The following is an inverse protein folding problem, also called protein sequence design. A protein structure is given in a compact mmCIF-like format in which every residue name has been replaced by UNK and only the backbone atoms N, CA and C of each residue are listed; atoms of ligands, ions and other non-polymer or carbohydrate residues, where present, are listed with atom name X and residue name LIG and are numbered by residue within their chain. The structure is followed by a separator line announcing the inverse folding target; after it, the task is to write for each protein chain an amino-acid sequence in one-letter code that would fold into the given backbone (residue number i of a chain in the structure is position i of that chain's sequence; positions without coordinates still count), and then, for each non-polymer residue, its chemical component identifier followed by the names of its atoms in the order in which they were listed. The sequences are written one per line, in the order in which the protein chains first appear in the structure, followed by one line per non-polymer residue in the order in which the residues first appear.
data_IF_094174195042
#
_entry.id   IF_094174195042
#
_cell.length_a   1.000
_cell.length_b   1.000
_cell.length_c   1.000
_cell.angle_alpha   90.00
_cell.angle_beta   90.00
_cell.angle_gamma   90.00
#
_symmetry.space_group_name_H-M   'P 1'
#
loop_
_entity.id
_entity.type
_entity.pdbx_description
1 polymer ?
#
# COMPACT_ATOMS: atom_id res chain seq x y z
N UNK A 1 33.61 -56.92 59.87
CA UNK A 1 32.22 -57.27 60.06
C UNK A 1 31.69 -55.51 60.76
N UNK A 2 31.04 -54.62 59.66
CA UNK A 2 30.92 -53.12 59.91
C UNK A 2 29.90 -53.08 60.14
N UNK A 3 29.47 -52.58 61.38
CA UNK A 3 28.09 -52.25 62.44
C UNK A 3 27.49 -50.82 61.89
N UNK A 4 26.20 -50.76 61.49
CA UNK A 4 25.63 -49.94 61.63
C UNK A 4 25.04 -48.99 62.73
N UNK A 5 25.40 -47.98 63.44
CA UNK A 5 24.87 -47.33 64.33
C UNK A 5 24.36 -45.88 63.28
N UNK A 6 22.87 -46.55 63.45
CA UNK A 6 21.84 -45.04 63.28
C UNK A 6 21.98 -44.56 64.19
N UNK A 7 22.65 -42.89 64.32
CA UNK A 7 22.28 -42.39 64.96
C UNK A 7 21.19 -41.13 64.62
N UNK A 8 19.71 -41.83 65.06
CA UNK A 8 18.39 -40.75 65.28
C UNK A 8 18.93 -39.64 66.22
N UNK A 9 19.29 -38.42 66.08
CA UNK A 9 18.57 -37.67 67.28
C UNK A 9 17.33 -37.15 66.79
N UNK A 10 16.67 -37.61 67.45
CA UNK A 10 15.06 -36.95 68.14
C UNK A 10 15.31 -36.53 69.19
N UNK A 11 15.93 -35.26 69.24
CA UNK A 11 15.42 -34.87 70.86
C UNK A 11 14.52 -33.42 70.56
N UNK A 12 13.26 -33.12 71.19
CA UNK A 12 12.47 -31.76 71.94
C UNK A 12 11.86 -30.99 70.82
N UNK A 13 11.06 -31.20 70.12
CA UNK A 13 10.01 -30.21 69.51
C UNK A 13 9.89 -28.91 70.63
N UNK A 14 10.36 -28.33 70.07
CA UNK A 14 10.18 -26.48 70.34
C UNK A 14 8.80 -26.13 69.51
N UNK A 15 7.43 -26.32 70.14
CA UNK A 15 6.21 -25.98 69.52
C UNK A 15 6.57 -24.31 69.66
N UNK A 16 7.00 -23.69 68.29
CA UNK A 16 7.31 -22.36 68.18
C UNK A 16 5.94 -21.54 68.23
N UNK A 17 5.28 -21.14 69.36
CA UNK A 17 3.92 -20.38 69.20
C UNK A 17 3.88 -19.42 67.88
N UNK A 18 3.10 -19.35 67.02
CA UNK A 18 2.96 -19.12 65.68
C UNK A 18 2.28 -17.32 66.32
N UNK A 19 2.69 -16.62 66.90
CA UNK A 19 1.70 -15.45 67.11
C UNK A 19 2.34 -14.22 66.47
N UNK A 20 3.55 -14.03 65.93
CA UNK A 20 4.08 -12.89 65.24
C UNK A 20 5.36 -13.61 64.15
N UNK A 21 4.97 -14.61 63.84
CA UNK A 21 6.45 -14.25 62.50
C UNK A 21 5.54 -14.12 60.96
N UNK A 22 5.48 -13.28 60.68
CA UNK A 22 5.28 -12.75 59.50
C UNK A 22 5.98 -13.53 57.91
N UNK A 23 5.44 -14.29 57.42
CA UNK A 23 6.17 -15.03 56.67
C UNK A 23 6.62 -13.87 55.42
N UNK A 24 7.72 -13.51 55.13
CA UNK A 24 8.57 -13.11 54.16
C UNK A 24 8.59 -14.19 53.05
N UNK A 25 7.24 -13.61 52.05
CA UNK A 25 7.67 -14.35 50.63
C UNK A 25 8.35 -13.19 49.97
N UNK A 26 9.83 -13.99 49.87
CA UNK A 26 11.23 -13.38 49.00
C UNK A 26 10.05 -13.87 47.40
N UNK A 27 10.19 -12.74 46.23
CA UNK A 27 10.10 -13.42 44.74
C UNK A 27 10.65 -14.15 44.54
N UNK A 28 10.34 -15.24 44.63
CA UNK A 28 11.15 -16.65 43.88
C UNK A 28 11.09 -15.87 42.73
N UNK A 29 12.67 -15.48 41.76
CA UNK A 29 12.07 -15.44 40.18
C UNK A 29 11.37 -16.80 40.01
N UNK A 30 9.82 -17.00 39.29
CA UNK A 30 9.47 -17.49 38.41
C UNK A 30 10.11 -17.25 37.50
N UNK A 31 10.99 -18.35 36.68
CA UNK A 31 11.17 -18.47 35.78
C UNK A 31 10.32 -17.94 34.73
N UNK A 32 10.30 -17.33 34.53
CA UNK A 32 9.47 -16.67 32.89
C UNK A 32 10.10 -17.56 32.23
N UNK A 33 9.86 -19.02 31.92
CA UNK A 33 9.66 -19.45 30.58
C UNK A 33 8.28 -19.29 30.21
N UNK A 34 8.18 -17.72 29.83
CA UNK A 34 7.19 -17.30 28.83
C UNK A 34 8.33 -17.11 27.99
N UNK A 35 8.29 -18.10 27.69
CA UNK A 35 8.87 -18.53 25.86
C UNK A 35 8.73 -16.81 25.27
N UNK A 36 10.41 -16.58 25.15
CA UNK A 36 10.66 -15.31 24.68
C UNK A 36 8.98 -15.12 23.12
N UNK A 37 8.30 -14.11 23.77
CA UNK A 37 7.29 -14.09 22.22
C UNK A 37 8.61 -13.92 21.03
N UNK A 38 8.78 -14.59 20.44
CA UNK A 38 9.77 -14.40 19.12
C UNK A 38 8.48 -13.93 18.12
N UNK A 39 8.10 -12.84 17.88
CA UNK A 39 7.22 -12.13 16.86
C UNK A 39 8.51 -12.74 15.82
N UNK A 40 7.01 -13.66 14.98
CA UNK A 40 8.08 -14.57 13.78
C UNK A 40 8.48 -13.38 12.81
N UNK A 41 9.92 -13.84 12.53
CA UNK A 41 10.65 -12.47 11.85
C UNK A 41 10.29 -12.43 10.35
N UNK A 42 10.40 -11.45 9.74
CA UNK A 42 9.63 -11.40 8.46
C UNK A 42 10.20 -12.15 7.27
N UNK A 43 8.99 -13.38 7.09
CA UNK A 43 8.97 -14.43 5.59
C UNK A 43 9.79 -13.92 4.78
N UNK A 44 10.08 -14.42 4.20
CA UNK A 44 10.43 -14.29 2.41
C UNK A 44 9.36 -14.30 1.88
N UNK A 45 8.09 -14.92 2.29
CA UNK A 45 6.68 -14.72 1.77
C UNK A 45 6.50 -13.15 2.02
N UNK A 46 6.89 -12.41 3.02
CA UNK A 46 5.88 -11.45 3.06
C UNK A 46 6.72 -10.28 2.40
N UNK A 47 8.08 -10.48 1.95
CA UNK A 47 8.87 -10.10 0.96
C UNK A 47 8.54 -10.01 -0.46
N UNK A 48 8.00 -11.04 -0.87
CA UNK A 48 7.74 -11.52 -2.75
C UNK A 48 5.83 -11.07 -1.94
N UNK A 49 5.38 -11.03 -1.25
CA UNK A 49 3.98 -10.37 -1.60
C UNK A 49 3.88 -8.87 -1.66
N UNK A 50 4.86 -8.31 -0.65
CA UNK A 50 5.01 -6.64 -1.32
C UNK A 50 5.57 -6.46 -2.27
N UNK A 51 6.62 -7.09 -3.18
CA UNK A 51 7.07 -7.15 -3.92
C UNK A 51 6.07 -7.26 -5.30
N UNK A 52 5.15 -8.22 -5.17
CA UNK A 52 3.93 -8.54 -6.28
C UNK A 52 3.02 -7.37 -6.10
N UNK A 53 2.74 -6.95 -4.58
CA UNK A 53 1.69 -5.99 -4.72
C UNK A 53 2.28 -4.77 -5.22
N UNK A 54 3.62 -4.20 -4.57
CA UNK A 54 4.13 -3.37 -5.83
C UNK A 54 4.39 -2.86 -7.33
N UNK A 55 4.34 -3.76 -8.19
CA UNK A 55 4.47 -3.92 -9.08
C UNK A 55 5.38 -3.28 -9.59
N UNK A 56 5.41 -3.29 -10.82
CA UNK A 56 6.84 -2.76 -11.81
C UNK A 56 6.41 -1.21 -12.40
N UNK A 57 4.50 -1.19 -12.34
CA UNK A 57 4.39 0.18 -13.59
C UNK A 57 3.25 1.05 -12.52
N UNK A 58 3.19 1.81 -12.94
CA UNK A 58 1.94 2.50 -12.19
C UNK A 58 0.61 1.99 -12.73
N UNK A 59 -0.63 2.23 -11.29
CA UNK A 59 -1.87 1.11 -12.08
C UNK A 59 -2.26 2.14 -12.98
N UNK A 60 -1.68 2.43 -14.57
CA UNK A 60 -2.69 2.81 -15.55
C UNK A 60 -3.05 1.99 -16.58
N UNK A 61 -4.23 2.17 -17.19
CA UNK A 61 -4.80 1.44 -18.29
C UNK A 61 -4.33 1.90 -20.10
N UNK A 62 -3.95 0.14 -20.00
CA UNK A 62 -3.85 0.39 -21.17
C UNK A 62 -4.50 1.31 -22.60
N UNK A 63 -3.66 2.33 -23.24
CA UNK A 63 -4.40 3.03 -24.42
C UNK A 63 -4.03 2.67 -25.60
N UNK A 64 -4.84 2.63 -26.76
CA UNK A 64 -3.94 2.07 -27.84
C UNK A 64 -4.67 3.41 -28.88
N UNK A 65 -4.46 4.32 -29.32
CA UNK A 65 -5.19 5.82 -30.20
C UNK A 65 -5.81 5.03 -31.20
N UNK A 66 -6.98 5.40 -31.53
CA UNK A 66 -7.45 5.00 -33.10
C UNK A 66 -7.21 6.01 -33.49
N UNK A 67 -7.49 5.49 -35.17
CA UNK A 67 -6.64 6.16 -36.45
C UNK A 67 -7.34 7.56 -36.35
N UNK A 68 -8.41 7.31 -36.49
CA UNK A 68 -9.58 8.56 -36.76
C UNK A 68 -9.39 9.39 -35.56
N UNK A 69 -8.64 9.59 -34.25
CA UNK A 69 -8.76 10.32 -33.06
C UNK A 69 -8.76 11.58 -33.35
N UNK A 70 -7.66 12.29 -34.56
CA UNK A 70 -7.46 13.63 -34.43
C UNK A 70 -8.59 14.25 -35.33
N UNK A 71 -9.70 13.27 -36.06
CA UNK A 71 -10.80 14.01 -36.24
C UNK A 71 -11.79 13.50 -35.25
N UNK A 72 -12.04 12.77 -34.73
CA UNK A 72 -12.77 12.66 -33.87
C UNK A 72 -12.57 13.44 -32.49
N UNK A 73 -11.44 14.26 -32.13
CA UNK A 73 -11.09 15.25 -31.31
C UNK A 73 -11.66 16.46 -32.23
N UNK A 74 -11.61 16.91 -33.38
CA UNK A 74 -11.73 17.75 -34.10
C UNK A 74 -13.52 18.33 -33.78
N UNK A 75 -13.67 16.88 -34.05
CA UNK A 75 -15.58 16.87 -33.80
C UNK A 75 -16.27 17.58 -32.51
N UNK A 76 -15.64 16.90 -31.69
CA UNK A 76 -15.64 17.11 -30.01
C UNK A 76 -15.81 18.75 -29.93
N UNK A 77 -14.44 18.85 -29.88
CA UNK A 77 -13.95 20.86 -29.87
C UNK A 77 -15.19 21.30 -30.35
N UNK A 78 -15.35 20.85 -32.12
CA UNK A 78 -16.07 21.96 -32.95
C UNK A 78 -18.27 22.11 -31.78
N UNK A 79 -18.37 20.64 -31.30
CA UNK A 79 -19.33 20.31 -30.79
C UNK A 79 -19.46 20.92 -29.65
N UNK A 80 -18.00 21.14 -28.66
CA UNK A 80 -18.17 21.82 -26.90
C UNK A 80 -18.11 23.56 -27.17
N UNK A 81 -17.27 23.53 -28.13
CA UNK A 81 -16.01 25.16 -27.69
C UNK A 81 -16.81 25.73 -29.01
N UNK A 82 -17.38 25.27 -30.54
CA UNK A 82 -17.76 25.83 -31.46
C UNK A 82 -16.41 26.01 -32.51
N UNK A 83 -15.14 25.71 -32.21
CA UNK A 83 -13.80 26.09 -33.03
C UNK A 83 -13.04 25.02 -32.89
N UNK A 84 -12.08 24.32 -33.35
CA UNK A 84 -10.89 23.57 -33.35
C UNK A 84 -9.49 24.10 -33.77
N UNK A 85 -9.49 25.27 -33.18
CA UNK A 85 -8.43 26.07 -33.31
C UNK A 85 -7.13 25.39 -32.63
N UNK A 86 -6.40 24.79 -32.72
CA UNK A 86 -4.95 24.30 -31.94
C UNK A 86 -4.06 25.14 -30.75
N UNK A 87 -4.29 26.72 -31.09
CA UNK A 87 -3.98 27.72 -30.21
C UNK A 87 -4.70 28.25 -29.63
N UNK A 88 -6.03 27.31 -28.86
CA UNK A 88 -7.17 28.12 -28.45
C UNK A 88 -6.84 27.58 -26.84
N UNK A 89 -6.68 28.49 -25.90
CA UNK A 89 -6.20 28.34 -24.46
C UNK A 89 -7.70 28.15 -23.51
N UNK A 90 -7.62 26.92 -22.79
CA UNK A 90 -8.76 26.37 -22.49
C UNK A 90 -9.14 27.13 -21.05
N UNK A 91 -8.97 28.49 -20.85
CA UNK A 91 -8.69 28.89 -19.92
C UNK A 91 -10.47 28.89 -18.58
N UNK A 92 -11.72 28.36 -19.40
CA UNK A 92 -12.76 28.46 -18.35
C UNK A 92 -12.66 26.92 -18.12
N UNK A 93 -12.83 26.83 -16.68
CA UNK A 93 -12.62 25.27 -15.71
C UNK A 93 -14.04 24.95 -16.72
N UNK A 94 -15.00 25.53 -16.77
CA UNK A 94 -16.36 24.73 -17.03
C UNK A 94 -16.21 23.91 -18.65
N UNK A 95 -15.77 24.79 -19.59
CA UNK A 95 -15.43 24.41 -20.91
C UNK A 95 -14.65 23.37 -20.86
N UNK A 96 -13.05 23.33 -19.97
CA UNK A 96 -12.52 22.16 -19.78
C UNK A 96 -12.63 21.06 -19.63
N UNK A 97 -13.84 21.44 -18.60
CA UNK A 97 -14.19 19.64 -17.66
C UNK A 97 -15.15 19.45 -18.76
N UNK A 98 -16.43 19.83 -19.59
CA UNK A 98 -16.93 19.66 -20.87
C UNK A 98 -16.39 18.84 -22.45
N UNK A 99 -15.06 18.82 -22.16
CA UNK A 99 -13.81 18.54 -23.30
C UNK A 99 -13.73 17.34 -22.66
N UNK A 100 -12.96 17.53 -21.47
CA UNK A 100 -12.58 16.41 -21.34
C UNK A 100 -13.51 14.91 -21.33
N UNK A 101 -14.49 15.65 -19.78
CA UNK A 101 -15.23 14.38 -20.37
C UNK A 101 -16.09 14.37 -21.38
N UNK A 102 -16.71 14.75 -22.60
CA UNK A 102 -16.50 14.29 -23.45
C UNK A 102 -15.60 13.36 -24.48
N UNK A 103 -14.24 13.92 -24.09
CA UNK A 103 -13.52 12.73 -24.59
C UNK A 103 -13.31 11.33 -23.78
N UNK A 104 -13.32 11.38 -22.29
CA UNK A 104 -13.67 10.31 -22.34
C UNK A 104 -14.46 9.97 -22.29
N UNK A 105 -15.82 10.06 -22.72
CA UNK A 105 -17.24 8.78 -23.48
C UNK A 105 -16.83 8.48 -24.61
N UNK A 106 -16.24 9.18 -25.57
CA UNK A 106 -16.07 8.84 -26.25
C UNK A 106 -14.55 7.34 -26.80
N UNK A 107 -13.79 7.80 -26.18
CA UNK A 107 -12.28 7.41 -26.00
C UNK A 107 -12.23 6.04 -24.62
N UNK A 108 -12.65 6.57 -23.82
CA UNK A 108 -12.44 5.55 -22.58
C UNK A 108 -11.49 5.93 -21.81
N UNK A 109 -10.45 6.98 -21.86
CA UNK A 109 -9.02 7.03 -21.50
C UNK A 109 -9.43 8.84 -20.30
N UNK A 110 -9.09 8.40 -19.26
CA UNK A 110 -9.40 9.82 -18.31
C UNK A 110 -7.77 10.43 -18.23
N UNK A 111 -7.84 11.62 -18.51
CA UNK A 111 -6.67 12.49 -17.61
C UNK A 111 -6.74 12.37 -16.65
N UNK A 112 -5.07 11.89 -15.83
CA UNK A 112 -5.08 11.95 -14.53
C UNK A 112 -4.90 13.55 -13.93
N UNK A 113 -5.02 13.48 -12.78
CA UNK A 113 -5.09 14.93 -11.75
C UNK A 113 -3.75 15.42 -12.29
N UNK A 114 -2.50 14.43 -12.23
CA UNK A 114 -1.32 15.16 -11.93
C UNK A 114 -0.87 15.69 -13.46
N UNK A 115 -1.62 15.49 -14.63
CA UNK A 115 -1.54 16.18 -16.12
C UNK A 115 -2.45 17.55 -16.24
N UNK A 116 -3.64 17.76 -15.68
CA UNK A 116 -4.69 18.54 -15.62
C UNK A 116 -3.74 19.89 -15.62
N UNK A 117 -2.73 20.40 -14.88
CA UNK A 117 -2.24 21.70 -14.84
C UNK A 117 -1.40 21.55 -16.04
N UNK A 118 -1.07 20.96 -16.66
CA UNK A 118 0.09 21.02 -17.56
C UNK A 118 -1.07 20.87 -19.59
N UNK A 119 -2.19 21.06 -19.52
CA UNK A 119 -2.98 20.98 -20.27
C UNK A 119 -3.45 22.07 -20.40
N UNK A 120 -2.76 23.32 -21.50
CA UNK A 120 -3.46 24.69 -21.23
C UNK A 120 -4.48 24.58 -22.66
N UNK A 121 -3.99 24.26 -24.02
CA UNK A 121 -4.49 24.69 -25.11
C UNK A 121 -5.11 23.03 -25.52
N UNK A 122 -6.13 23.76 -27.00
CA UNK A 122 -6.62 22.22 -27.34
C UNK A 122 -5.69 21.21 -27.84
N UNK A 123 -4.22 22.04 -28.92
CA UNK A 123 -2.99 20.91 -28.78
C UNK A 123 -2.27 20.34 -27.75
N UNK A 124 -2.16 20.28 -26.46
CA UNK A 124 -1.88 19.86 -25.30
C UNK A 124 -3.11 18.49 -25.58
N UNK A 125 -4.10 18.61 -25.70
CA UNK A 125 -5.24 17.94 -25.57
C UNK A 125 -4.91 16.41 -26.21
N UNK A 126 -4.89 17.26 -27.84
CA UNK A 126 -4.67 16.54 -29.28
C UNK A 126 -3.34 15.66 -28.63
N UNK A 127 -1.87 16.09 -28.18
CA UNK A 127 -0.79 14.93 -28.01
C UNK A 127 -1.03 14.23 -26.73
N UNK A 128 -1.61 14.72 -25.73
CA UNK A 128 -2.18 13.40 -24.54
C UNK A 128 -3.32 12.27 -25.62
N UNK A 129 -3.64 12.65 -26.05
CA UNK A 129 -4.89 11.33 -27.00
C UNK A 129 -4.30 10.73 -27.75
N UNK A 130 -2.63 11.44 -28.37
CA UNK A 130 -2.51 10.38 -29.65
C UNK A 130 -1.22 9.70 -29.35
N UNK A 131 -0.85 10.02 -27.45
CA UNK A 131 0.35 9.15 -26.88
C UNK A 131 -0.35 8.09 -26.95
N UNK A 132 0.10 6.84 -27.06
CA UNK A 132 -0.35 5.23 -26.54
C UNK A 132 0.27 5.07 -25.05
N UNK A 133 -0.28 4.50 -24.41
CA UNK A 133 0.15 4.22 -23.19
C UNK A 133 0.18 2.24 -22.95
N UNK A 134 1.53 1.87 -23.04
CA UNK A 134 1.37 0.44 -22.83
C UNK A 134 2.07 0.19 -21.37
N UNK A 135 1.38 -0.93 -20.91
CA UNK A 135 1.10 -1.89 -19.78
C UNK A 135 2.27 -2.80 -19.66
N UNK A 136 3.03 -2.98 -20.75
CA UNK A 136 3.94 -4.04 -21.03
C UNK A 136 5.39 -3.91 -19.96
N UNK A 137 5.33 -4.46 -19.00
CA UNK A 137 6.97 -5.00 -18.10
C UNK A 137 7.63 -4.92 -18.69
N UNK A 138 8.66 -4.49 -18.18
CA UNK A 138 10.46 -4.88 -19.04
C UNK A 138 11.04 -6.45 -18.76
N UNK A 139 9.83 -7.47 -18.38
CA UNK A 139 10.22 -8.48 -18.09
C UNK A 139 8.83 -9.53 -19.12
N UNK A 140 8.12 -8.89 -19.34
CA UNK A 140 7.16 -9.58 -20.42
C UNK A 140 8.26 -9.43 -21.70
N UNK A 141 8.29 -10.53 -22.58
CA UNK A 141 8.74 -10.93 -23.60
C UNK A 141 7.86 -11.27 -24.95
#
# INVERSE_FOLDING_TARGET
MAVFLRHGVFKTGQLISSKNVVPRFYATKAEKKKGVDRKVGPKIDSTVQSLAAKGFLRPQKDYTPPKDIKQLLDSIFQTVLGHAKEDFKLSDISQKFQVFKACYEKTGHSIPNSLLYGIETLKDVKTFYLTPVDTRTPLDK
#
